data_IF_110760583155
#
_entry.id   IF_110760583155
#
_cell.length_a   1.000
_cell.length_b   1.000
_cell.length_c   1.000
_cell.angle_alpha   90.00
_cell.angle_beta   90.00
_cell.angle_gamma   90.00
#
_symmetry.space_group_name_H-M   'P 1'
#
loop_
_entity.id
_entity.type
_entity.pdbx_description
1 polymer ?
#
# COMPACT_ATOMS: atom_id res chain seq x y z
N UNK A 1 6.06 9.22 13.74
CA UNK A 1 6.19 9.29 12.42
C UNK A 1 5.48 9.86 11.68
N UNK A 2 5.52 10.12 9.87
CA UNK A 2 4.69 11.18 9.53
C UNK A 2 3.26 10.44 9.01
N UNK A 3 3.34 10.21 7.88
CA UNK A 3 1.64 9.92 7.50
C UNK A 3 1.25 8.61 7.04
N UNK A 4 0.00 7.72 7.01
CA UNK A 4 -0.06 6.85 5.60
C UNK A 4 0.28 7.05 4.22
N UNK A 5 0.73 6.80 3.63
CA UNK A 5 1.50 7.37 2.42
C UNK A 5 0.90 6.61 0.80
N UNK A 6 1.16 4.77 1.45
CA UNK A 6 0.33 3.89 0.80
C UNK A 6 0.49 2.83 0.79
N UNK A 7 -0.58 2.17 -0.26
CA UNK A 7 0.17 0.08 0.21
C UNK A 7 0.32 -0.09 -0.94
N UNK A 8 1.24 -1.18 -1.47
CA UNK A 8 1.33 -1.63 -2.75
C UNK A 8 0.72 -3.40 -3.14
N UNK A 9 -0.17 -3.31 -3.83
CA UNK A 9 -0.74 -4.86 -4.07
C UNK A 9 0.40 -5.24 -5.07
N UNK A 10 0.45 -6.73 -4.73
CA UNK A 10 1.77 -7.46 -5.84
C UNK A 10 1.19 -8.70 -6.44
N UNK A 11 1.33 -8.41 -7.71
CA UNK A 11 0.48 -9.07 -8.78
C UNK A 11 1.14 -10.18 -9.94
N UNK A 12 0.91 -11.09 -10.21
CA UNK A 12 1.25 -12.27 -11.34
C UNK A 12 1.66 -11.14 -12.69
N UNK A 13 0.29 -10.72 -12.98
CA UNK A 13 -0.18 -9.74 -14.55
C UNK A 13 -0.22 -8.18 -13.71
N UNK A 14 0.41 -7.29 -14.61
CA UNK A 14 -0.05 -5.80 -14.35
C UNK A 14 -1.00 -5.75 -14.92
N UNK A 15 -1.56 -5.91 -16.13
CA UNK A 15 -2.25 -5.58 -17.03
C UNK A 15 -3.97 -6.57 -16.30
N UNK A 16 -4.23 -7.49 -16.13
CA UNK A 16 -4.61 -8.06 -15.73
C UNK A 16 -5.26 -7.54 -14.14
N UNK A 17 -4.32 -6.95 -13.12
CA UNK A 17 -4.41 -6.61 -11.89
C UNK A 17 -4.88 -4.72 -11.90
N UNK A 18 -4.51 -4.15 -12.94
CA UNK A 18 -4.85 -3.08 -13.77
C UNK A 18 -6.68 -2.92 -13.94
N UNK A 19 -6.79 -3.89 -15.25
CA UNK A 19 -8.22 -3.51 -15.13
C UNK A 19 -9.15 -3.85 -14.51
N UNK A 20 -9.05 -4.51 -13.40
CA UNK A 20 -9.60 -5.00 -11.95
C UNK A 20 -9.88 -3.67 -11.54
N UNK A 21 -8.84 -2.87 -11.07
CA UNK A 21 -8.64 -1.46 -10.77
C UNK A 21 -9.23 -0.75 -10.98
N UNK A 22 -9.95 -0.50 -12.63
CA UNK A 22 -10.43 0.10 -13.77
C UNK A 22 -11.41 0.07 -13.47
N UNK A 23 -11.89 -1.09 -13.35
CA UNK A 23 -13.06 -1.62 -12.65
C UNK A 23 -14.13 -1.16 -11.86
N UNK A 24 -13.00 -1.01 -10.58
CA UNK A 24 -13.37 -0.14 -9.48
C UNK A 24 -13.64 1.13 -9.43
N UNK A 25 -13.77 1.54 -10.72
CA UNK A 25 -13.41 3.08 -11.21
C UNK A 25 -12.25 4.06 -10.51
N UNK A 26 -11.18 3.14 -10.14
CA UNK A 26 -9.62 3.95 -9.95
C UNK A 26 -9.05 4.38 -11.51
N UNK A 27 -8.54 5.82 -11.21
CA UNK A 27 -7.66 6.21 -12.86
C UNK A 27 -6.25 5.63 -12.36
N UNK A 28 -5.55 5.00 -12.64
CA UNK A 28 -4.46 4.65 -12.91
C UNK A 28 -3.25 5.18 -13.46
N UNK A 29 -2.07 5.71 -13.16
CA UNK A 29 -0.81 6.05 -13.53
C UNK A 29 -0.35 5.39 -15.03
N UNK A 30 0.15 5.87 -15.85
CA UNK A 30 0.53 5.15 -16.93
C UNK A 30 1.93 4.39 -16.07
N UNK A 31 2.54 3.03 -17.14
CA UNK A 31 3.18 2.06 -16.87
C UNK A 31 4.31 2.88 -16.00
N UNK A 32 4.88 2.09 -15.13
CA UNK A 32 6.55 2.95 -14.92
C UNK A 32 7.21 1.63 -14.33
N UNK A 33 8.16 0.75 -15.41
CA UNK A 33 8.83 0.25 -15.36
C UNK A 33 9.79 -0.07 -13.93
N UNK A 34 10.17 -0.97 -13.35
CA UNK A 34 11.11 -0.37 -12.45
C UNK A 34 12.27 -1.50 -12.71
N UNK A 35 13.38 -1.20 -11.82
CA UNK A 35 15.31 -0.57 -12.28
C UNK A 35 15.55 -1.38 -10.31
N UNK A 36 16.07 -1.31 -10.43
CA UNK A 36 17.65 -1.70 -8.87
C UNK A 36 18.11 -2.87 -8.80
N UNK A 37 18.32 -3.31 -7.83
CA UNK A 37 19.64 -4.29 -7.55
C UNK A 37 19.55 -5.15 -8.36
N UNK A 38 20.58 -6.11 -8.74
CA UNK A 38 20.55 -7.16 -9.34
C UNK A 38 21.54 -8.17 -8.92
N UNK A 39 20.98 -9.54 -9.10
CA UNK A 39 21.93 -10.64 -7.52
C UNK A 39 23.35 -10.89 -8.09
N UNK A 40 24.23 -10.81 -7.67
CA UNK A 40 25.78 -11.42 -7.92
C UNK A 40 25.81 -10.14 -9.16
N UNK A 41 25.42 -8.77 -9.09
CA UNK A 41 25.82 -7.62 -10.02
C UNK A 41 25.94 -5.74 -9.36
N UNK A 42 26.82 -5.30 -9.06
CA UNK A 42 27.25 -3.79 -8.58
C UNK A 42 26.14 -3.40 -9.13
N UNK A 43 25.50 -3.06 -10.29
CA UNK A 43 25.08 -2.21 -11.05
C UNK A 43 22.70 -2.47 -10.66
N UNK A 44 22.62 -1.68 -11.09
CA UNK A 44 20.55 -1.84 -11.29
C UNK A 44 20.07 -2.11 -12.53
N UNK A 45 19.89 -3.29 -12.53
CA UNK A 45 19.18 -3.40 -14.03
C UNK A 45 17.79 -3.56 -13.70
N UNK A 46 17.36 -3.60 -15.28
CA UNK A 46 15.52 -4.12 -15.36
C UNK A 46 15.12 -4.78 -14.57
N UNK A 47 13.85 -5.16 -13.78
CA UNK A 47 13.03 -5.74 -13.15
C UNK A 47 12.29 -6.56 -13.80
N UNK A 48 11.41 -7.79 -13.61
CA UNK A 48 10.54 -8.31 -14.79
C UNK A 48 8.93 -7.76 -14.16
N UNK A 49 8.97 -6.63 -13.27
CA UNK A 49 7.97 -5.65 -12.71
C UNK A 49 7.66 -4.13 -13.11
N UNK A 50 6.84 -3.86 -13.62
CA UNK A 50 6.60 -2.26 -13.47
C UNK A 50 5.31 -1.85 -12.46
N UNK A 51 4.47 -1.10 -12.40
CA UNK A 51 4.06 -0.43 -11.59
C UNK A 51 2.95 0.52 -12.35
N UNK A 52 1.56 0.55 -11.78
CA UNK A 52 0.48 1.65 -11.81
C UNK A 52 0.12 2.52 -10.56
N UNK A 53 -0.25 3.28 -10.28
CA UNK A 53 -0.91 4.05 -9.18
C UNK A 53 -2.06 4.61 -9.39
N UNK A 54 -2.70 4.48 -8.51
CA UNK A 54 -4.11 5.53 -8.50
C UNK A 54 -3.90 6.18 -7.26
N UNK A 55 -3.80 7.69 -7.71
CA UNK A 55 -2.93 8.63 -7.13
C UNK A 55 -3.95 9.48 -6.36
N UNK A 56 -4.41 9.02 -4.77
CA UNK A 56 -5.50 9.62 -4.27
C UNK A 56 -5.00 11.39 -4.07
N UNK A 57 -5.72 12.15 -3.31
CA UNK A 57 -5.49 13.73 -2.86
C UNK A 57 -4.88 13.46 -1.76
N UNK A 58 -4.99 12.18 -1.11
CA UNK A 58 -3.73 12.09 0.37
C UNK A 58 -4.02 10.62 0.18
N UNK A 59 -2.44 9.98 0.02
CA UNK A 59 -1.87 8.91 -0.41
C UNK A 59 -2.54 8.38 -1.42
N UNK A 60 -1.98 6.96 -1.53
CA UNK A 60 -2.11 6.35 -2.98
C UNK A 60 -2.24 5.00 -3.11
N UNK A 61 -2.89 4.11 -3.69
CA UNK A 61 -2.76 2.43 -4.24
C UNK A 61 -1.41 2.28 -5.07
N UNK A 62 -0.61 1.75 -5.00
CA UNK A 62 0.38 0.71 -5.83
C UNK A 62 0.10 -0.28 -6.53
N UNK A 63 -0.13 -0.47 -7.52
CA UNK A 63 -0.35 -1.78 -8.12
C UNK A 63 0.79 -2.08 -8.52
N UNK A 64 1.81 -3.49 -8.06
CA UNK A 64 3.30 -4.09 -9.01
C UNK A 64 2.95 -5.35 -9.37
N UNK A 65 3.46 -5.18 -10.66
CA UNK A 65 2.86 -6.46 -11.55
C UNK A 65 4.06 -6.64 -12.66
N UNK A 66 3.95 -8.33 -12.54
CA UNK A 66 4.69 -8.79 -13.72
C UNK A 66 4.80 -8.38 -15.25
N UNK A 67 5.76 -7.80 -16.28
CA UNK A 67 5.17 -6.97 -17.56
C UNK A 67 6.47 -7.84 -18.87
N UNK A 68 7.49 -8.95 -17.85
CA UNK A 68 8.73 -9.20 -18.55
C UNK A 68 8.68 -10.40 -17.28
N UNK A 69 8.74 -11.36 -17.55
CA UNK A 69 8.92 -12.87 -17.18
C UNK A 69 10.26 -13.26 -16.81
N UNK A 70 10.84 -12.88 -17.91
CA UNK A 70 12.02 -13.77 -18.09
C UNK A 70 13.33 -12.71 -17.34
N UNK A 71 13.23 -11.56 -17.05
CA UNK A 71 13.88 -10.94 -16.00
C UNK A 71 13.69 -11.34 -14.97
N UNK A 72 14.99 -10.58 -13.86
CA UNK A 72 14.56 -10.30 -12.04
C UNK A 72 13.64 -10.58 -11.69
N UNK A 73 12.95 -10.70 -10.81
CA UNK A 73 11.73 -10.36 -10.20
C UNK A 73 11.78 -10.21 -8.65
N UNK A 74 12.40 -9.32 -8.08
CA UNK A 74 12.82 -8.88 -6.71
C UNK A 74 11.50 -9.17 -5.84
N UNK A 75 10.33 -9.38 -6.41
CA UNK A 75 8.49 -9.95 -5.35
C UNK A 75 8.13 -11.05 -5.73
N UNK A 76 9.56 -12.18 -5.94
CA UNK A 76 8.89 -13.66 -6.26
C UNK A 76 8.56 -14.21 -4.93
N UNK A 77 9.22 -14.11 -3.77
CA UNK A 77 9.03 -14.20 -2.34
C UNK A 77 7.55 -13.98 -2.08
N UNK A 78 6.95 -12.82 -2.05
CA UNK A 78 5.75 -12.06 -1.58
C UNK A 78 4.66 -12.91 -2.65
N UNK A 79 4.65 -12.80 -3.95
CA UNK A 79 3.87 -13.83 -4.41
C UNK A 79 3.97 -15.18 -4.36
N UNK A 80 5.03 -15.92 -3.40
CA UNK A 80 4.67 -17.64 -3.41
C UNK A 80 3.73 -17.25 -2.13
N UNK A 81 3.88 -16.72 -1.34
CA UNK A 81 2.83 -16.21 -0.38
C UNK A 81 1.38 -16.35 -1.20
N UNK A 82 1.18 -14.95 -1.54
CA UNK A 82 -0.36 -14.48 -2.65
C UNK A 82 -0.08 -13.75 -3.01
N UNK A 83 -1.21 -13.19 -4.12
CA UNK A 83 -1.35 -12.08 -4.45
C UNK A 83 -2.14 -11.33 -3.67
N UNK A 84 -1.82 -10.02 -3.45
CA UNK A 84 -2.23 -8.88 -2.33
C UNK A 84 -1.45 -7.94 -1.78
N UNK A 85 -1.99 -7.72 -0.82
CA UNK A 85 -1.51 -6.34 -0.12
C UNK A 85 0.42 -6.57 0.47
N UNK A 86 1.21 -6.39 -0.20
CA UNK A 86 2.75 -6.80 0.80
C UNK A 86 3.41 -5.44 1.02
N UNK A 87 3.06 -4.01 0.58
CA UNK A 87 3.66 -2.93 0.71
C UNK A 87 3.30 -1.91 1.50
N UNK A 88 3.80 -1.79 2.74
CA UNK A 88 2.91 -0.37 3.69
C UNK A 88 3.69 0.80 3.54
N UNK A 89 3.44 1.86 3.33
CA UNK A 89 4.29 3.48 3.38
C UNK A 89 4.07 3.82 4.23
N UNK A 90 5.45 5.04 4.72
CA UNK A 90 4.77 5.78 5.64
C UNK A 90 5.74 7.36 5.16
N UNK A 91 5.20 8.06 4.89
CA UNK A 91 5.98 9.55 4.38
C UNK A 91 6.60 9.78 5.81
N UNK A 92 7.30 10.80 5.64
CA UNK A 92 8.38 11.35 6.53
C UNK A 92 8.88 12.37 6.40
N UNK A 93 9.00 14.10 6.31
CA UNK A 93 9.21 15.43 5.81
C UNK A 93 10.76 14.95 5.32
N UNK A 94 11.52 14.18 6.24
CA UNK A 94 13.17 14.02 6.38
C UNK A 94 13.63 12.47 6.28
N UNK A 95 13.98 12.01 5.69
CA UNK A 95 14.62 10.66 6.02
C UNK A 95 15.55 10.22 6.72
N UNK A 96 16.54 11.39 6.73
CA UNK A 96 17.45 10.82 7.84
C UNK A 96 17.26 11.09 8.77
N UNK A 97 16.57 12.19 9.45
CA UNK A 97 15.99 12.38 11.16
C UNK A 97 15.30 11.27 11.09
N UNK A 98 14.14 10.62 10.47
CA UNK A 98 13.48 9.44 10.37
C UNK A 98 14.31 8.42 10.98
N UNK A 99 15.34 8.12 9.87
CA UNK A 99 16.10 6.92 10.26
C UNK A 99 16.94 7.33 11.53
N UNK A 100 17.76 8.12 11.33
CA UNK A 100 18.26 8.50 13.49
C UNK A 100 17.29 7.71 14.17
N UNK A 101 16.21 8.03 14.37
CA UNK A 101 14.69 8.18 15.15
C UNK A 101 14.73 6.52 15.27
N UNK A 102 14.65 5.68 14.26
CA UNK A 102 14.06 4.78 14.02
C UNK A 102 14.86 3.54 14.49
N UNK A 103 16.09 3.31 14.06
CA UNK A 103 17.48 3.24 14.67
C UNK A 103 17.79 2.83 16.14
N UNK A 104 17.05 4.13 16.69
CA UNK A 104 17.33 4.00 18.12
C UNK A 104 16.05 2.83 18.76
N UNK A 105 14.76 2.98 18.33
CA UNK A 105 13.93 2.00 18.72
C UNK A 105 14.03 0.26 17.86
N UNK A 106 14.71 0.60 16.75
CA UNK A 106 14.90 -0.69 15.73
C UNK A 106 16.17 -0.89 14.58
N UNK A 107 17.07 -1.87 15.28
CA UNK A 107 17.11 -2.51 14.10
C UNK A 107 17.15 -3.22 12.63
N UNK A 108 15.71 -2.98 12.50
CA UNK A 108 15.03 -4.08 11.66
C UNK A 108 14.78 -3.09 10.09
N UNK A 109 15.77 -2.04 10.43
CA UNK A 109 15.66 -1.17 9.04
C UNK A 109 16.69 -0.85 8.19
N UNK A 110 17.02 -0.36 6.96
CA UNK A 110 18.27 -0.57 6.33
C UNK A 110 17.98 1.04 6.20
N UNK A 111 19.60 1.60 5.74
CA UNK A 111 20.31 3.09 5.57
C UNK A 111 19.16 3.99 4.22
N UNK A 112 18.59 4.71 4.60
CA UNK A 112 17.84 5.40 3.27
C UNK A 112 19.09 5.69 1.89
N UNK A 113 18.05 5.32 1.17
CA UNK A 113 18.49 5.22 -0.31
C UNK A 113 17.65 5.76 -1.17
N UNK A 114 18.27 6.98 -1.87
CA UNK A 114 18.27 7.47 -3.15
C UNK A 114 17.51 7.02 -4.31
N UNK A 115 16.22 7.00 -4.40
CA UNK A 115 15.84 6.93 -5.51
C UNK A 115 15.09 7.68 -6.63
N UNK A 116 15.13 7.64 -7.71
CA UNK A 116 14.48 8.47 -9.00
C UNK A 116 14.08 8.39 -9.95
N UNK A 117 12.76 8.36 -10.68
CA UNK A 117 11.99 8.20 -11.85
C UNK A 117 12.18 9.24 -12.60
N UNK A 118 11.97 9.34 -13.73
CA UNK A 118 12.07 10.18 -15.10
C UNK A 118 10.07 9.67 -15.41
N UNK A 119 9.30 10.81 -15.56
CA UNK A 119 8.00 10.77 -15.55
C UNK A 119 7.12 11.94 -16.42
N UNK A 120 6.63 11.74 -17.09
CA UNK A 120 5.61 12.97 -17.91
C UNK A 120 4.75 13.66 -17.29
N UNK A 121 5.15 15.38 -16.97
CA UNK A 121 4.50 16.02 -16.61
C UNK A 121 4.02 17.45 -17.13
N UNK A 122 2.84 17.07 -17.83
CA UNK A 122 2.44 17.78 -18.52
C UNK A 122 3.31 17.79 -20.36
N UNK A 123 3.52 16.78 -20.72
CA UNK A 123 4.38 16.71 -22.04
C UNK A 123 6.37 17.08 -21.50
N UNK A 124 6.67 17.34 -20.68
CA UNK A 124 7.80 17.35 -20.20
C UNK A 124 8.20 16.33 -19.18
N UNK A 125 9.46 15.78 -19.78
CA UNK A 125 9.97 15.09 -18.81
C UNK A 125 10.59 15.43 -17.56
N UNK A 126 10.28 15.22 -16.34
CA UNK A 126 10.64 15.59 -15.50
C UNK A 126 11.42 14.20 -14.23
N UNK A 127 12.41 14.60 -13.65
CA UNK A 127 12.61 13.61 -12.61
C UNK A 127 12.22 13.07 -11.44
N UNK A 128 11.73 12.21 -10.81
CA UNK A 128 10.59 12.31 -9.58
C UNK A 128 11.71 11.95 -8.32
N UNK A 129 12.01 12.20 -7.43
CA UNK A 129 13.16 12.41 -6.49
C UNK A 129 12.61 11.90 -5.39
N UNK A 130 12.55 10.34 -4.35
CA UNK A 130 12.44 10.00 -3.01
C UNK A 130 13.76 9.91 -2.66
N UNK A 131 13.65 9.14 -0.73
CA UNK A 131 14.86 8.55 -0.38
C UNK A 131 13.64 7.48 0.24
N UNK A 132 13.98 6.66 0.35
CA UNK A 132 13.53 5.51 0.95
C UNK A 132 14.12 4.83 2.03
N UNK A 133 13.39 4.26 3.57
CA UNK A 133 13.91 3.81 4.21
C UNK A 133 13.35 2.32 4.23
N UNK A 134 13.95 1.02 3.65
CA UNK A 134 13.00 -0.59 3.36
C UNK A 134 13.38 -1.35 5.19
N UNK A 135 12.18 -1.63 5.64
CA UNK A 135 12.42 -2.45 6.25
C UNK A 135 13.14 -3.53 5.51
N UNK A 136 13.70 -4.70 6.72
CA UNK A 136 14.53 -5.95 6.45
C UNK A 136 13.55 -6.93 6.04
N UNK A 137 13.02 -7.79 5.61
CA UNK A 137 12.26 -8.58 5.21
C UNK A 137 11.76 -9.77 6.32
N UNK A 138 12.73 -10.04 6.83
CA UNK A 138 12.84 -10.95 8.02
C UNK A 138 12.18 -10.46 9.31
N UNK A 139 12.63 -9.34 9.28
CA UNK A 139 11.95 -8.61 10.61
C UNK A 139 10.50 -8.00 10.48
N UNK A 140 9.93 -8.69 9.39
CA UNK A 140 8.48 -8.08 9.23
C UNK A 140 8.05 -9.17 8.32
N UNK A 141 7.24 -10.24 8.95
CA UNK A 141 6.58 -10.93 8.30
C UNK A 141 5.23 -10.92 7.19
N UNK A 142 4.63 -10.05 7.82
CA UNK A 142 3.37 -9.55 7.14
C UNK A 142 3.37 -8.61 5.59
N UNK A 143 4.84 -8.67 5.76
CA UNK A 143 4.87 -7.54 4.18
C UNK A 143 6.15 -6.73 4.22
N UNK A 144 6.45 -5.66 3.44
CA UNK A 144 7.50 -4.74 3.38
C UNK A 144 7.21 -3.29 4.28
N UNK A 145 7.62 -2.80 4.34
CA UNK A 145 7.15 -1.60 5.03
C UNK A 145 8.58 -0.54 4.20
N UNK A 146 7.84 0.75 3.90
CA UNK A 146 8.99 2.09 3.79
C UNK A 146 8.72 3.05 4.65
N UNK A 147 9.75 3.87 5.05
CA UNK A 147 9.45 5.36 5.45
C UNK A 147 9.59 5.94 4.23
N UNK A 148 9.72 6.67 4.20
CA UNK A 148 9.79 7.88 2.62
C UNK A 148 9.78 9.48 2.46
N UNK A 149 10.68 9.75 2.38
CA UNK A 149 10.40 11.03 1.77
C UNK A 149 10.57 11.41 0.46
N UNK A 150 9.18 12.45 0.19
CA UNK A 150 9.20 12.53 -1.26
C UNK A 150 9.86 14.18 -1.08
N UNK A 151 10.86 13.98 -1.97
CA UNK A 151 11.64 15.47 -2.46
C UNK A 151 11.01 16.41 -3.58
N UNK A 152 10.07 15.47 -4.67
CA UNK A 152 9.61 15.93 -5.41
C UNK A 152 8.15 15.70 -5.42
N UNK A 153 7.74 15.90 -4.46
CA UNK A 153 5.88 15.27 -4.62
C UNK A 153 5.29 15.99 -5.43
N UNK A 154 4.94 17.07 -6.40
CA UNK A 154 4.44 17.44 -7.36
C UNK A 154 4.27 16.76 -7.93
N UNK A 155 5.33 16.24 -8.84
CA UNK A 155 5.40 15.54 -9.90
C UNK A 155 4.75 13.93 -10.04
N UNK A 156 4.26 13.34 -8.69
CA UNK A 156 3.41 12.33 -8.36
C UNK A 156 2.24 12.62 -8.46
N UNK A 157 1.87 14.17 -7.30
CA UNK A 157 0.66 14.45 -7.08
C UNK A 157 0.16 15.26 -8.32
N UNK A 158 0.17 14.89 -9.48
CA UNK A 158 -0.67 15.71 -10.74
C UNK A 158 -1.84 15.59 -10.62
N UNK A 159 -2.89 16.58 -10.56
CA UNK A 159 -4.06 17.12 -10.57
C UNK A 159 -4.96 15.88 -11.69
N UNK A 160 -4.81 15.58 -12.85
CA UNK A 160 -4.75 14.89 -14.03
C UNK A 160 -5.15 13.59 -13.34
N UNK A 161 -4.67 12.78 -12.13
CA UNK A 161 -4.69 11.68 -11.77
C UNK A 161 -5.18 11.50 -10.73
N UNK A 162 -5.65 12.70 -9.70
CA UNK A 162 -6.41 12.67 -8.93
C UNK A 162 -7.79 12.64 -8.94
N UNK A 163 -8.50 12.75 -10.52
CA UNK A 163 -9.98 12.33 -10.15
C UNK A 163 -10.37 10.96 -10.89
N UNK A 164 -10.61 10.58 -9.92
CA UNK A 164 -11.55 8.86 -10.40
C UNK A 164 -12.68 8.98 -10.63
N UNK A 165 -13.55 8.25 -11.51
CA UNK A 165 -14.61 7.71 -11.84
C UNK A 165 -15.37 7.40 -10.94
N UNK A 166 -14.66 6.60 -9.57
CA UNK A 166 -15.26 6.23 -8.52
C UNK A 166 -15.42 7.09 -7.27
N UNK A 167 -15.05 8.44 -8.00
CA UNK A 167 -14.69 9.49 -6.48
C UNK A 167 -14.35 9.19 -5.63
N UNK A 168 -12.48 8.38 -5.50
CA UNK A 168 -11.87 8.38 -4.58
C UNK A 168 -11.17 9.36 -4.30
N UNK A 169 -10.75 9.86 -2.82
CA UNK A 169 -9.95 10.38 -2.95
C UNK A 169 -9.15 10.39 -1.63
N UNK A 170 -9.32 9.76 -0.57
CA UNK A 170 -8.17 9.55 0.22
C UNK A 170 -7.65 8.14 0.88
N UNK A 171 -6.87 8.02 1.18
CA UNK A 171 -6.28 6.85 1.80
C UNK A 171 -6.38 6.80 3.37
N UNK A 172 -7.51 6.54 4.05
CA UNK A 172 -7.61 6.58 5.48
C UNK A 172 -6.92 5.26 6.64
N UNK A 173 -6.91 4.08 6.02
CA UNK A 173 -6.33 2.97 6.87
C UNK A 173 -5.41 2.06 5.88
N UNK A 174 -4.77 1.19 6.47
CA UNK A 174 -4.23 -0.06 5.73
C UNK A 174 -4.86 -0.67 7.37
N UNK A 175 -5.21 -1.83 6.88
CA UNK A 175 -5.61 -3.28 7.97
C UNK A 175 -4.75 -4.23 7.86
N UNK A 176 -4.31 -4.51 8.93
CA UNK A 176 -3.51 -5.89 9.53
C UNK A 176 -4.26 -6.84 10.26
N UNK A 177 -3.86 -8.08 9.28
CA UNK A 177 -4.40 -9.14 10.33
C UNK A 177 -3.16 -10.50 10.88
N UNK A 178 -3.42 -11.02 12.08
CA UNK A 178 -2.55 -11.63 12.66
C UNK A 178 -3.03 -12.31 13.86
N UNK A 179 -2.51 -13.56 13.51
CA UNK A 179 -2.60 -14.48 14.53
C UNK A 179 -2.14 -14.27 16.00
N UNK A 180 -0.73 -14.03 16.13
CA UNK A 180 -0.04 -13.06 17.19
C UNK A 180 -0.01 -11.82 17.30
N UNK A 181 -1.47 -11.25 17.54
CA UNK A 181 -1.92 -9.67 17.86
C UNK A 181 -1.03 -9.15 18.96
N UNK A 182 -0.09 -9.87 20.26
CA UNK A 182 0.73 -8.79 20.95
C UNK A 182 1.95 -9.08 20.23
N UNK A 183 2.46 -10.10 19.33
CA UNK A 183 3.63 -9.33 18.62
C UNK A 183 3.66 -8.86 17.76
N UNK A 184 2.44 -8.46 16.53
CA UNK A 184 2.09 -7.33 15.98
C UNK A 184 2.08 -6.08 16.78
N UNK A 185 1.51 -6.14 17.45
CA UNK A 185 1.38 -4.58 18.32
C UNK A 185 2.50 -4.35 18.31
N UNK A 186 3.54 -4.95 19.27
CA UNK A 186 4.90 -4.81 19.79
C UNK A 186 5.44 -4.11 18.01
N UNK A 187 5.76 -4.92 17.28
CA UNK A 187 6.46 -4.21 15.61
C UNK A 187 6.10 -2.96 15.41
N UNK A 188 4.30 -2.73 15.91
CA UNK A 188 3.80 -1.59 14.69
C UNK A 188 4.02 -0.09 15.91
N UNK A 189 3.88 -0.63 17.06
CA UNK A 189 4.70 0.70 18.26
C UNK A 189 5.66 0.75 17.74
N UNK A 190 6.57 -0.01 17.86
CA UNK A 190 7.74 -0.12 17.44
C UNK A 190 8.01 1.38 16.45
N UNK A 191 7.70 0.63 15.25
CA UNK A 191 7.86 1.02 13.74
C UNK A 191 7.06 2.67 13.55
N UNK A 192 5.61 2.94 14.61
CA UNK A 192 4.86 4.00 14.40
C UNK A 192 5.48 4.95 15.32
N UNK A 193 6.37 4.47 16.52
CA UNK A 193 6.87 5.46 17.60
C UNK A 193 5.70 6.17 18.16
N UNK A 194 4.86 5.24 18.54
CA UNK A 194 3.67 5.95 19.29
C UNK A 194 2.59 4.29 19.93
N UNK A 195 1.83 4.19 21.31
CA UNK A 195 1.44 2.80 21.67
C UNK A 195 -0.02 2.51 21.13
N UNK A 196 -0.04 1.61 20.47
CA UNK A 196 -1.77 1.31 20.20
C UNK A 196 -2.81 1.62 21.07
N UNK A 197 -3.63 2.13 20.42
CA UNK A 197 -5.18 3.09 20.88
C UNK A 197 -5.87 1.76 20.66
N UNK A 198 -6.26 1.28 21.78
CA UNK A 198 -7.83 0.36 21.92
C UNK A 198 -9.00 0.64 21.56
N UNK A 199 -9.83 -0.07 20.74
CA UNK A 199 -11.04 0.06 20.50
C UNK A 199 -12.05 -0.70 21.11
N UNK A 200 -13.08 -0.11 20.93
CA UNK A 200 -14.02 -1.05 22.01
C UNK A 200 -14.09 -2.63 21.21
N UNK A 201 -14.18 -2.52 20.05
CA UNK A 201 -14.16 -3.55 19.07
C UNK A 201 -13.37 -4.49 19.00
N UNK A 202 -12.12 -4.17 19.92
CA UNK A 202 -10.95 -5.18 20.15
C UNK A 202 -9.78 -4.61 19.09
N UNK A 203 -10.43 -3.68 18.03
CA UNK A 203 -8.89 -3.54 16.83
C UNK A 203 -8.39 -2.39 17.48
N UNK A 204 -6.61 -2.70 17.19
CA UNK A 204 -5.35 -2.00 17.99
C UNK A 204 -5.43 -1.38 16.52
N UNK A 205 -5.86 0.40 16.97
CA UNK A 205 -5.48 1.58 15.83
C UNK A 205 -3.79 2.54 16.23
N UNK A 206 -3.62 1.93 15.48
CA UNK A 206 -2.26 3.28 15.49
C UNK A 206 -2.99 4.47 14.25
N UNK A 207 -1.94 5.35 15.23
CA UNK A 207 -2.80 6.94 14.50
C UNK A 207 -0.96 7.61 14.09
N UNK A 208 -0.42 7.63 12.87
CA UNK A 208 0.60 8.12 12.36
C UNK A 208 0.40 10.11 12.37
N UNK A 209 1.00 10.40 12.69
CA UNK A 209 0.93 12.16 13.39
C UNK A 209 0.46 13.40 12.00
N UNK A 210 0.91 12.71 11.08
CA UNK A 210 0.55 13.58 9.82
C UNK A 210 -0.98 12.86 8.75
N UNK A 211 -1.68 11.67 9.79
CA UNK A 211 -2.98 11.21 9.42
C UNK A 211 -2.95 9.93 8.90
N UNK A 212 -3.78 9.42 8.62
CA UNK A 212 -4.04 7.91 7.96
C UNK A 212 -3.94 7.03 9.39
N UNK A 213 -4.50 5.78 9.18
CA UNK A 213 -4.35 4.73 10.37
C UNK A 213 -3.81 3.61 9.96
N UNK A 214 -3.36 2.43 10.98
CA UNK A 214 -3.19 1.13 11.07
C UNK A 214 -3.87 0.70 11.55
N UNK A 215 -5.04 0.00 11.19
CA UNK A 215 -5.66 -1.12 12.17
C UNK A 215 -5.13 -2.46 12.16
N UNK A 216 -5.15 -2.98 13.30
CA UNK A 216 -4.46 -4.26 13.46
C UNK A 216 -5.83 -5.60 14.83
N UNK A 217 -5.83 -6.27 13.27
CA UNK A 217 -6.61 -7.23 14.02
C UNK A 217 -6.26 -8.70 14.31
N UNK A 218 -7.50 -9.16 14.96
CA UNK A 218 -6.42 -10.82 14.99
C UNK A 218 -7.42 -11.82 14.04
N UNK A 219 -6.95 -12.50 13.63
CA UNK A 219 -7.13 -13.57 12.52
C UNK A 219 -8.93 -13.73 12.52
N UNK A 220 -8.51 -14.41 14.03
CA UNK A 220 -10.36 -15.20 14.01
C UNK A 220 -11.49 -13.88 13.98
N UNK A 221 -10.93 -12.69 15.02
CA UNK A 221 -12.10 -11.59 15.04
C UNK A 221 -12.16 -10.85 13.43
N UNK A 222 -11.25 -10.66 12.53
CA UNK A 222 -10.80 -10.47 11.16
C UNK A 222 -11.92 -11.60 10.45
N UNK A 223 -11.91 -12.42 10.00
CA UNK A 223 -12.74 -13.46 9.73
C UNK A 223 -14.27 -13.57 10.06
N UNK A 224 -14.32 -13.10 10.89
CA UNK A 224 -16.15 -13.04 12.07
C UNK A 224 -16.42 -11.84 11.36
N UNK A 225 -15.66 -10.87 11.51
CA UNK A 225 -16.36 -9.63 11.03
C UNK A 225 -16.51 -9.20 9.42
N UNK A 226 -15.43 -9.98 8.55
CA UNK A 226 -15.37 -9.91 7.19
C UNK A 226 -15.97 -10.84 6.35
N UNK A 227 -16.03 -12.34 6.97
CA UNK A 227 -16.74 -13.27 5.94
C UNK A 227 -14.56 -13.85 5.32
N UNK A 228 -13.80 -13.57 5.48
CA UNK A 228 -12.71 -13.97 4.85
C UNK A 228 -11.11 -13.85 5.84
N UNK A 229 -10.43 -14.15 5.53
CA UNK A 229 -8.84 -14.04 5.98
C UNK A 229 -8.26 -13.94 5.11
N UNK A 230 -6.67 -13.59 4.99
CA UNK A 230 -6.10 -13.66 4.31
C UNK A 230 -5.40 -15.03 3.92
N UNK A 231 -4.61 -15.71 2.68
CA UNK A 231 -4.17 -16.86 2.68
C UNK A 231 -3.22 -17.49 3.31
N UNK A 232 -1.89 -16.26 3.82
CA UNK A 232 -1.05 -16.58 5.26
C UNK A 232 -0.86 -14.72 5.49
N UNK A 233 -0.78 -15.91 6.99
CA UNK A 233 -0.83 -14.49 8.15
C UNK A 233 0.57 -14.56 8.68
N UNK A 234 1.22 -13.33 9.65
CA UNK A 234 0.82 -12.07 9.45
C UNK A 234 -0.01 -11.32 8.08
N UNK A 235 -0.49 -10.59 7.61
CA UNK A 235 -0.44 -10.00 6.45
C UNK A 235 -1.19 -8.45 6.58
N UNK A 236 -0.96 -7.73 5.30
CA UNK A 236 -1.88 -6.23 5.20
C UNK A 236 -3.24 -7.00 4.58
N UNK A 237 -4.11 -6.92 5.10
CA UNK A 237 -5.63 -7.79 4.74
C UNK A 237 -6.42 -6.63 3.69
N UNK A 238 -6.09 -5.29 3.85
CA UNK A 238 -6.76 -4.26 2.95
C UNK A 238 -6.78 -3.07 3.44
N UNK A 239 -7.16 -1.68 2.78
CA UNK A 239 -7.33 -1.03 2.83
C UNK A 239 -8.37 0.03 2.96
N UNK A 240 -8.81 0.77 3.75
CA UNK A 240 -10.03 1.87 4.03
C UNK A 240 -9.96 3.39 2.83
N UNK A 241 -10.74 3.64 2.17
CA UNK A 241 -10.75 4.31 0.74
C UNK A 241 -11.35 5.43 1.37
N UNK A 242 -11.47 6.69 1.21
CA UNK A 242 -12.08 7.87 1.74
C UNK A 242 -12.99 8.37 0.23
N UNK A 243 -14.57 8.29 -0.02
CA UNK A 243 -15.10 8.36 -1.49
C UNK A 243 -15.65 10.10 -1.17
N UNK A 244 -15.43 10.31 -2.32
CA UNK A 244 -16.77 11.47 -2.25
C UNK A 244 -17.82 11.40 -1.88
N UNK A 245 -18.61 10.52 -2.35
CA UNK A 245 -19.97 10.03 -2.25
C UNK A 245 -19.54 8.68 -2.24
N UNK A 246 -19.90 7.78 -1.54
CA UNK A 246 -20.03 6.56 -0.91
C UNK A 246 -20.27 5.62 -1.59
N UNK A 247 -21.79 6.26 -1.83
CA UNK A 247 -22.89 5.46 -2.43
C UNK A 247 -23.14 5.66 -4.02
N UNK A 248 -22.53 6.82 -4.47
CA UNK A 248 -22.28 7.07 -5.77
C UNK A 248 -20.71 6.06 -6.59
N UNK A 249 -19.64 5.65 -5.66
CA UNK A 249 -18.71 4.64 -5.77
C UNK A 249 -19.57 3.65 -5.52
N UNK A 250 -20.19 3.08 -4.68
CA UNK A 250 -20.39 1.60 -4.60
C UNK A 250 -21.61 1.29 -6.37
N UNK A 251 -22.17 2.43 -6.46
CA UNK A 251 -23.04 2.62 -7.61
C UNK A 251 -22.53 1.59 -9.35
N UNK A 252 -21.59 3.01 -9.25
CA UNK A 252 -20.47 2.40 -10.32
C UNK A 252 -19.78 1.57 -10.44
N UNK A 253 -19.46 0.85 -9.15
CA UNK A 253 -18.78 -0.25 -8.83
C UNK A 253 -20.01 -1.77 -9.07
N UNK A 254 -20.88 -1.56 -8.62
CA UNK A 254 -22.15 -2.53 -8.93
C UNK A 254 -22.18 -2.53 -10.65
N UNK A 255 -22.39 -0.87 -11.42
CA UNK A 255 -22.18 -1.27 -12.45
C UNK A 255 -21.57 -1.57 -13.52
N UNK A 256 -20.38 -1.72 -13.04
CA UNK A 256 -19.29 -2.41 -13.12
C UNK A 256 -19.16 -3.83 -13.00
N UNK A 257 -20.23 -4.63 -12.54
CA UNK A 257 -20.67 -6.10 -11.99
C UNK A 257 -19.61 -5.92 -10.60
N UNK A 258 -19.46 -5.59 -10.29
CA UNK A 258 -18.42 -5.17 -8.72
C UNK A 258 -19.34 -5.67 -8.10
N UNK A 259 -19.98 -6.43 -6.68
CA UNK A 259 -20.70 -6.55 -5.85
C UNK A 259 -20.43 -5.42 -4.56
N UNK A 260 -20.78 -4.54 -3.91
CA UNK A 260 -20.73 -4.06 -2.74
C UNK A 260 -21.61 -4.42 -1.69
N UNK A 261 -21.01 -5.31 -0.72
CA UNK A 261 -22.03 -5.56 0.53
C UNK A 261 -21.97 -4.05 1.42
N UNK A 262 -23.40 -3.67 1.92
CA UNK A 262 -23.38 -2.88 2.27
C UNK A 262 -24.15 -3.38 4.01
N UNK A 263 -23.61 -3.06 4.41
CA UNK A 263 -23.52 -2.99 6.48
C UNK A 263 -23.22 -1.86 6.97
N UNK A 264 -22.80 -2.09 8.63
CA UNK A 264 -22.27 -1.42 9.18
C UNK A 264 -20.84 -0.67 9.10
N UNK A 265 -19.97 -1.41 7.79
CA UNK A 265 -19.05 -1.32 7.25
C UNK A 265 -19.22 -1.89 5.69
N UNK A 266 -18.62 -0.53 4.22
CA UNK A 266 -19.04 -0.95 2.81
C UNK A 266 -18.19 -1.48 2.42
N UNK A 267 -18.39 -3.01 1.59
CA UNK A 267 -16.87 -3.63 1.46
C UNK A 267 -16.99 -4.51 0.16
N UNK A 268 -15.27 -3.86 -0.64
CA UNK A 268 -15.44 -5.09 -1.77
C UNK A 268 -14.80 -6.26 -1.86
N UNK A 269 -15.09 -7.46 -2.00
CA UNK A 269 -14.33 -8.62 -1.57
C UNK A 269 -13.10 -8.54 -2.31
N UNK A 270 -12.20 -9.34 -1.75
CA UNK A 270 -10.65 -9.70 -2.14
C UNK A 270 -10.57 -10.23 -3.45
N UNK A 271 -11.89 -11.04 -4.35
CA UNK A 271 -12.11 -11.63 -5.36
C UNK A 271 -11.96 -10.53 -6.88
N UNK A 272 -12.11 -9.19 -6.11
CA UNK A 272 -12.18 -8.21 -6.99
C UNK A 272 -11.44 -6.80 -7.22
N UNK A 273 -10.68 -6.86 -5.83
CA UNK A 273 -9.28 -6.30 -5.76
C UNK A 273 -7.83 -6.16 -6.27
N UNK A 274 -7.69 -7.55 -6.77
CA UNK A 274 -6.51 -8.64 -6.44
C UNK A 274 -5.95 -8.74 -4.97
N UNK A 275 -7.25 -9.86 -4.36
CA UNK A 275 -6.85 -9.93 -3.06
C UNK A 275 -6.40 -9.63 -1.63
N UNK A 276 -7.13 -8.23 -1.73
CA UNK A 276 -7.38 -7.22 -0.71
C UNK A 276 -8.87 -6.92 -0.40
N UNK A 277 -8.90 -6.99 0.85
CA UNK A 277 -10.49 -6.14 0.68
C UNK A 277 -10.46 -4.87 0.80
N UNK A 278 -11.14 -3.99 0.17
CA UNK A 278 -11.62 -2.41 -0.07
C UNK A 278 -12.82 -2.20 1.12
N UNK A 279 -12.30 -1.54 2.18
CA UNK A 279 -13.03 -1.17 2.65
C UNK A 279 -13.68 0.82 1.92
N UNK A 280 -15.04 0.71 2.07
CA UNK A 280 -15.47 2.18 1.53
C UNK A 280 -15.76 3.28 2.91
N UNK A 281 -15.16 4.18 3.11
CA UNK A 281 -15.66 5.14 4.03
C UNK A 281 -16.46 6.39 3.27
N UNK A 282 -17.04 7.28 4.26
CA UNK A 282 -18.01 8.24 3.30
C UNK A 282 -16.95 9.45 3.31
#
# INVERSE_FOLDING_TARGET
MGSLDHLGAIVRDLGAGAARWEKLGFLLSPVSRQRGKMPGRDEDGPWATANRCAILQRGYLELIGVVEPALYNPWTKFLDRFEGLHLLALRVPDADAAFAELSRRTGTLNAPVQRARNLDVDGVEKTMRFRNIFSRDEAYPEGRYIVLEHQTPEYLWQPRYQTHPNGAIALEAALVCAEDVPAQRKRLETLVGAPALEGTDGVQRFAPAGGGRIELHGAEAFAARYGWKPPALPAFAGVEVRFADRERAAAHMEDNGIPVQRGEEWLVAPAHTNGFMLRLAP
#
